data_IF_536050692595
#
_entry.id   IF_536050692595
#
_cell.length_a   1.000
_cell.length_b   1.000
_cell.length_c   1.000
_cell.angle_alpha   90.00
_cell.angle_beta   90.00
_cell.angle_gamma   90.00
#
_symmetry.space_group_name_H-M   'P 1'
#
loop_
_entity.id
_entity.type
_entity.pdbx_description
1 polymer ?
#
# COMPACT_ATOMS: atom_id res chain seq x y z
N UNK A 1 5.37 10.51 -14.89
CA UNK A 1 3.99 9.78 -15.23
C UNK A 1 3.23 10.09 -13.74
N UNK A 2 1.58 10.23 -14.14
CA UNK A 2 1.10 11.38 -13.11
C UNK A 2 0.34 9.96 -12.24
N UNK A 3 0.45 9.45 -10.75
CA UNK A 3 0.00 8.68 -9.65
C UNK A 3 -1.39 9.09 -10.13
N UNK A 4 -2.15 10.04 -9.94
CA UNK A 4 -3.40 10.32 -10.11
C UNK A 4 -3.92 9.55 -10.83
N UNK A 5 -3.55 9.50 -12.18
CA UNK A 5 -4.34 8.44 -13.66
C UNK A 5 -3.84 7.15 -13.47
N UNK A 6 -2.97 6.48 -12.62
CA UNK A 6 -2.97 4.87 -12.13
C UNK A 6 -4.11 4.54 -11.13
N UNK A 7 -4.52 5.15 -10.47
CA UNK A 7 -5.58 4.93 -8.97
C UNK A 7 -7.15 5.73 -9.31
N UNK A 8 -7.35 5.28 -11.16
CA UNK A 8 -8.70 5.55 -11.31
C UNK A 8 -8.73 3.57 -12.16
N UNK A 9 -9.44 2.53 -10.89
CA UNK A 9 -9.27 1.77 -11.64
C UNK A 9 -11.13 1.40 -12.28
N UNK A 10 -11.14 1.76 -13.28
CA UNK A 10 -12.28 2.22 -14.06
C UNK A 10 -12.75 0.61 -14.82
N UNK A 11 -12.36 -0.18 -14.17
CA UNK A 11 -12.68 -1.78 -14.68
C UNK A 11 -13.54 -2.37 -14.23
N UNK A 12 -13.63 -1.91 -12.82
CA UNK A 12 -13.85 -3.15 -11.96
C UNK A 12 -14.62 -2.75 -11.46
N UNK A 13 -16.08 -3.03 -11.45
CA UNK A 13 -17.59 -2.96 -10.19
C UNK A 13 -16.91 -2.43 -8.93
N UNK A 14 -17.05 -1.52 -8.69
CA UNK A 14 -16.97 -1.38 -6.89
C UNK A 14 -17.96 -1.86 -6.21
N UNK A 15 -17.24 -2.59 -5.12
CA UNK A 15 -17.63 -3.48 -3.91
C UNK A 15 -19.25 -2.58 -3.46
N UNK A 16 -19.98 -3.57 -3.51
CA UNK A 16 -21.77 -3.10 -3.17
C UNK A 16 -22.06 -4.24 -2.15
N UNK A 17 -21.11 -4.70 -1.88
CA UNK A 17 -21.48 -5.77 -0.52
C UNK A 17 -22.28 -7.12 -1.17
N UNK A 18 -22.93 -7.26 -2.40
CA UNK A 18 -23.36 -8.35 -2.94
C UNK A 18 -22.37 -9.14 -4.07
N UNK A 19 -21.18 -8.43 -4.88
CA UNK A 19 -20.15 -8.85 -5.70
C UNK A 19 -19.43 -9.36 -5.16
N UNK A 20 -18.77 -9.63 -3.92
CA UNK A 20 -17.64 -10.11 -2.82
C UNK A 20 -16.78 -10.47 -4.23
N UNK A 21 -17.03 -12.21 -5.25
CA UNK A 21 -16.43 -12.73 -5.70
C UNK A 21 -15.75 -12.04 -6.93
N UNK A 22 -16.50 -11.76 -7.38
CA UNK A 22 -16.24 -10.50 -8.67
C UNK A 22 -15.28 -9.31 -8.43
N UNK A 23 -15.71 -8.97 -7.21
CA UNK A 23 -14.65 -7.40 -6.77
C UNK A 23 -13.14 -7.89 -6.53
N UNK A 24 -13.41 -8.94 -5.36
CA UNK A 24 -12.36 -9.76 -5.24
C UNK A 24 -11.29 -10.00 -5.98
N UNK A 25 -11.71 -10.55 -6.99
CA UNK A 25 -11.12 -11.37 -8.59
C UNK A 25 -10.13 -9.93 -9.28
N UNK A 26 -11.46 -9.26 -9.38
CA UNK A 26 -10.93 -7.40 -10.12
C UNK A 26 -9.31 -7.07 -8.92
N UNK A 27 -9.53 -6.59 -8.24
CA UNK A 27 -9.04 -6.34 -7.18
C UNK A 27 -7.65 -6.84 -6.97
N UNK A 28 -7.94 -8.02 -7.09
CA UNK A 28 -6.58 -9.37 -6.97
C UNK A 28 -5.41 -8.87 -8.79
N UNK A 29 -6.82 -8.67 -9.41
CA UNK A 29 -5.41 -8.74 -10.66
C UNK A 29 -4.71 -7.26 -10.74
N UNK A 30 -5.65 -6.55 -10.75
CA UNK A 30 -4.93 -5.02 -10.47
C UNK A 30 -3.68 -4.82 -9.72
N UNK A 31 -3.56 -5.62 -8.89
CA UNK A 31 -2.70 -5.21 -7.63
C UNK A 31 -1.48 -5.98 -8.13
N UNK A 32 -1.99 -7.22 -8.96
CA UNK A 32 -0.91 -7.84 -9.61
C UNK A 32 -0.58 -7.39 -10.83
N UNK A 33 -1.18 -6.84 -11.56
CA UNK A 33 -0.27 -5.56 -12.44
C UNK A 33 0.56 -4.41 -12.41
N UNK A 34 0.25 -4.46 -11.09
CA UNK A 34 1.04 -3.19 -10.71
C UNK A 34 2.10 -3.46 -9.79
N UNK A 35 2.01 -4.58 -9.19
CA UNK A 35 3.48 -5.71 -8.18
C UNK A 35 2.89 -5.04 -7.05
N UNK A 36 1.72 -4.94 -6.51
CA UNK A 36 1.20 -4.66 -5.09
C UNK A 36 0.46 -5.95 -4.34
N UNK A 37 0.44 -6.84 -4.94
CA UNK A 37 -0.35 -8.51 -4.25
C UNK A 37 0.34 -8.65 -3.72
N UNK A 38 1.99 -9.02 -3.83
CA UNK A 38 2.42 -9.19 -2.78
C UNK A 38 2.71 -8.60 -1.26
N UNK A 39 2.54 -7.35 -1.60
CA UNK A 39 2.39 -6.50 0.18
C UNK A 39 1.03 -6.45 0.34
N UNK A 40 -0.25 -6.86 -0.25
CA UNK A 40 -1.13 -6.92 0.19
C UNK A 40 -1.95 -8.65 0.93
N UNK A 41 -1.31 -9.08 0.53
CA UNK A 41 -1.11 -10.87 0.91
C UNK A 41 -0.04 -10.78 2.09
N UNK A 42 1.26 -9.95 2.14
CA UNK A 42 1.99 -9.59 3.31
C UNK A 42 2.98 -11.06 2.55
N UNK A 43 3.02 -11.31 1.45
CA UNK A 43 4.68 -12.04 0.78
C UNK A 43 5.63 -11.17 1.00
N UNK A 44 5.58 -9.54 0.59
CA UNK A 44 6.76 -8.72 0.57
C UNK A 44 6.26 -7.76 1.81
N UNK A 45 7.31 -8.03 2.92
CA UNK A 45 7.06 -7.64 4.31
C UNK A 45 7.91 -6.16 4.21
N UNK A 46 7.69 -4.98 5.27
CA UNK A 46 8.03 -3.95 5.45
C UNK A 46 9.68 -4.48 6.07
N UNK A 47 10.91 -3.82 5.23
CA UNK A 47 12.08 -4.62 5.83
C UNK A 47 12.40 -3.97 6.82
N UNK A 48 13.43 -4.59 7.77
CA UNK A 48 14.15 -3.89 8.90
C UNK A 48 14.85 -2.66 9.26
N UNK A 49 14.62 -1.97 10.15
CA UNK A 49 15.65 -0.16 9.94
C UNK A 49 17.09 -1.39 10.31
N UNK A 50 18.07 -0.70 9.26
CA UNK A 50 19.44 -1.15 9.47
C UNK A 50 20.38 -0.03 9.64
N UNK A 51 20.68 -0.22 10.34
CA UNK A 51 21.67 1.28 11.22
C UNK A 51 23.12 0.93 10.98
N UNK A 52 24.06 2.06 11.11
CA UNK A 52 25.80 1.55 10.32
C UNK A 52 26.26 0.87 12.24
N UNK A 53 27.30 0.51 12.31
CA UNK A 53 27.90 -0.28 13.14
C UNK A 53 28.01 0.53 14.70
N UNK A 54 28.65 1.83 13.96
CA UNK A 54 29.13 3.06 14.85
C UNK A 54 27.48 4.25 15.50
N UNK A 55 26.49 3.58 15.34
CA UNK A 55 25.20 4.31 15.45
C UNK A 55 24.99 4.60 17.04
N UNK A 56 24.87 5.97 17.59
CA UNK A 56 24.23 6.09 18.51
C UNK A 56 23.09 6.65 19.08
N UNK A 57 22.12 5.42 19.64
CA UNK A 57 20.98 5.94 20.22
C UNK A 57 20.81 6.18 21.22
N UNK A 58 21.67 7.15 22.06
CA UNK A 58 21.50 7.54 23.25
C UNK A 58 21.95 9.07 22.95
N UNK A 59 21.65 9.56 22.01
CA UNK A 59 21.69 11.40 21.47
C UNK A 59 19.91 11.44 21.30
N UNK A 60 19.50 11.98 21.74
CA UNK A 60 18.07 12.16 21.64
C UNK A 60 17.69 13.14 20.98
N UNK A 61 18.75 13.98 20.51
CA UNK A 61 19.10 15.33 19.16
C UNK A 61 19.87 14.52 18.04
N UNK A 62 19.93 13.42 17.82
CA UNK A 62 20.29 13.20 16.93
C UNK A 62 20.28 11.42 16.69
N UNK A 63 19.07 11.00 17.08
CA UNK A 63 18.95 9.45 16.68
C UNK A 63 19.44 8.90 15.03
N UNK A 64 19.90 8.18 15.09
CA UNK A 64 20.78 7.47 13.67
C UNK A 64 19.76 7.52 13.19
N UNK A 65 19.72 7.69 11.43
CA UNK A 65 19.34 7.25 10.32
C UNK A 65 19.28 5.91 10.05
N UNK A 66 18.52 5.26 9.44
CA UNK A 66 18.81 3.76 8.84
C UNK A 66 19.30 4.07 8.11
N UNK A 67 20.22 3.33 7.33
CA UNK A 67 20.99 3.07 6.33
C UNK A 67 20.21 2.99 4.98
N UNK A 68 19.51 2.13 4.93
CA UNK A 68 18.23 1.39 4.00
C UNK A 68 16.78 2.30 4.33
N UNK A 69 17.09 3.58 4.53
CA UNK A 69 15.79 4.61 4.79
C UNK A 69 15.29 4.61 3.13
N UNK A 70 16.06 4.44 1.68
CA UNK A 70 15.16 4.41 0.61
C UNK A 70 14.51 3.98 0.57
N UNK A 71 14.42 2.42 0.56
CA UNK A 71 14.02 1.14 0.51
C UNK A 71 12.64 0.72 1.78
N UNK A 72 13.05 1.83 3.06
CA UNK A 72 12.06 1.60 4.07
C UNK A 72 11.13 2.67 3.15
N UNK A 73 11.35 4.05 2.99
CA UNK A 73 10.32 4.66 1.95
C UNK A 73 9.53 4.05 0.73
N UNK A 74 10.59 3.87 0.23
CA UNK A 74 9.70 2.84 -1.20
C UNK A 74 8.59 1.57 -0.68
N UNK A 75 8.83 1.25 0.21
CA UNK A 75 8.09 0.04 0.45
C UNK A 75 6.68 0.78 1.19
N UNK A 76 6.52 2.03 2.01
CA UNK A 76 5.59 2.50 2.71
C UNK A 76 4.85 3.37 1.55
N UNK A 77 5.76 3.28 0.58
CA UNK A 77 5.05 4.38 -0.41
C UNK A 77 3.98 2.95 -1.24
N UNK A 78 4.47 2.19 -1.63
CA UNK A 78 3.80 0.81 -2.05
C UNK A 78 2.40 0.69 -1.33
N UNK A 79 2.94 0.37 0.05
CA UNK A 79 2.02 0.19 0.91
C UNK A 79 0.63 1.39 1.04
N UNK A 80 1.64 2.22 0.85
CA UNK A 80 0.06 3.68 1.15
C UNK A 80 -0.49 3.37 -0.24
N UNK A 81 -0.16 3.47 -1.35
CA UNK A 81 -0.97 3.07 -2.97
C UNK A 81 -1.62 2.04 -3.02
N UNK A 82 -1.24 0.62 -2.20
CA UNK A 82 -2.11 -0.22 -2.09
C UNK A 82 -3.45 -0.24 -1.46
N UNK A 83 -3.23 0.29 -0.17
CA UNK A 83 -4.59 0.81 0.84
C UNK A 83 -4.95 1.75 0.24
N UNK A 84 -4.65 2.67 -0.67
CA UNK A 84 -5.75 3.61 -1.84
C UNK A 84 -6.12 2.91 -2.70
N UNK A 85 -5.72 2.08 -3.44
CA UNK A 85 -6.38 1.44 -4.53
C UNK A 85 -7.63 0.38 -3.90
N UNK A 86 -6.99 -0.29 -2.40
CA UNK A 86 -8.26 -1.43 -1.98
C UNK A 86 -9.70 0.12 -1.29
N UNK A 87 -8.99 1.14 -0.71
CA UNK A 87 -9.98 1.73 -0.22
C UNK A 87 -10.89 2.07 -1.48
N UNK A 88 -10.37 2.58 -2.76
CA UNK A 88 -10.90 3.52 -3.99
C UNK A 88 -11.99 2.27 -4.97
N UNK A 89 -11.76 0.96 -4.51
CA UNK A 89 -12.84 0.07 -5.22
C UNK A 89 -14.21 0.17 -4.29
N UNK A 90 -14.47 0.80 -3.20
CA UNK A 90 -15.60 0.66 -2.53
C UNK A 90 -16.68 1.39 -3.01
N UNK A 91 -18.33 1.11 -2.93
CA UNK A 91 -19.08 1.92 -2.92
C UNK A 91 -19.64 3.07 -1.89
N UNK A 92 -18.78 4.27 -2.55
CA UNK A 92 -18.88 5.48 -1.24
C UNK A 92 -20.05 5.79 -1.27
N UNK A 93 -21.44 5.83 -1.49
CA UNK A 93 -22.89 5.88 -1.33
C UNK A 93 -23.22 4.49 -0.10
N UNK A 94 -22.45 3.63 0.00
CA UNK A 94 -22.95 2.91 1.16
C UNK A 94 -21.88 2.67 2.34
N UNK A 95 -20.79 3.68 2.02
CA UNK A 95 -19.96 4.40 3.24
C UNK A 95 -20.52 5.42 3.91
N UNK A 96 -21.39 5.88 3.61
CA UNK A 96 -22.18 6.85 4.07
C UNK A 96 -23.55 6.16 4.91
N UNK A 97 -23.12 5.31 6.07
CA UNK A 97 -24.01 5.38 7.04
C UNK A 97 -25.82 6.04 7.08
N UNK A 98 -26.77 5.15 7.08
CA UNK A 98 -28.06 6.12 7.57
C UNK A 98 -27.96 6.56 8.45
#
# INVERSE_FOLDING_TARGET
MDLSRRLEIKHIDKFDGTNYQQWKHGLLMELELVELLDIVEGYEQCPDEMFADDANFEDENNYPIPTNIGALKEWRKKDCIARAMIYHTNDKERQKGE
#
